data_IF_463154701863
#
_entry.id   IF_463154701863
#
_cell.length_a   1.000
_cell.length_b   1.000
_cell.length_c   1.000
_cell.angle_alpha   90.00
_cell.angle_beta   90.00
_cell.angle_gamma   90.00
#
_symmetry.space_group_name_H-M   'P 1'
#
loop_
_entity.id
_entity.type
_entity.pdbx_description
1 polymer ?
#
# COMPACT_ATOMS: atom_id res chain seq x y z
N UNK A 1 -8.56 -11.96 -14.93
CA UNK A 1 -7.49 -11.01 -14.59
C UNK A 1 -7.54 -9.76 -14.22
N UNK A 2 -7.84 -9.05 -15.94
CA UNK A 2 -7.84 -7.56 -15.55
C UNK A 2 -9.06 -7.25 -14.89
N UNK A 3 -10.02 -7.93 -14.67
CA UNK A 3 -11.24 -7.98 -13.44
C UNK A 3 -10.59 -7.78 -12.21
N UNK A 4 -9.93 -8.12 -11.62
CA UNK A 4 -8.86 -8.53 -10.33
C UNK A 4 -9.04 -6.87 -9.45
N UNK A 5 -9.51 -7.03 -8.31
CA UNK A 5 -8.91 -6.19 -7.39
C UNK A 5 -8.24 -6.03 -7.14
N UNK A 6 -7.20 -4.71 -7.73
CA UNK A 6 -5.92 -4.01 -7.29
C UNK A 6 -5.82 -3.21 -6.02
N UNK A 7 -5.49 -3.69 -5.05
CA UNK A 7 -4.96 -2.70 -4.28
C UNK A 7 -3.48 -1.89 -4.56
N UNK A 8 -3.16 -0.42 -4.86
CA UNK A 8 -1.95 0.03 -4.86
C UNK A 8 -1.80 0.59 -3.48
N UNK A 9 -1.22 0.69 -2.61
CA UNK A 9 -0.85 1.16 -1.75
C UNK A 9 0.59 2.06 -1.71
N UNK A 10 0.31 2.79 -1.77
CA UNK A 10 0.81 4.87 -1.99
C UNK A 10 0.59 4.77 -3.40
N UNK A 11 -0.17 4.30 -4.03
CA UNK A 11 -0.69 4.83 -5.19
C UNK A 11 -0.27 6.03 -6.37
N UNK A 12 0.12 7.51 -5.23
CA UNK A 12 0.07 8.56 -5.54
C UNK A 12 1.98 9.02 -5.61
N UNK A 13 2.65 7.80 -5.21
CA UNK A 13 4.08 8.38 -5.21
C UNK A 13 4.62 8.02 -6.22
N UNK A 14 5.85 8.05 -6.44
CA UNK A 14 6.44 8.33 -7.93
C UNK A 14 6.50 6.76 -8.33
N UNK A 15 6.70 5.90 -7.51
CA UNK A 15 6.34 4.22 -7.58
C UNK A 15 4.95 3.89 -8.31
N UNK A 16 4.42 4.18 -6.83
CA UNK A 16 2.56 3.44 -7.51
C UNK A 16 2.32 4.61 -8.08
N UNK A 17 2.41 5.63 -8.63
CA UNK A 17 1.44 6.44 -9.87
C UNK A 17 1.99 5.78 -11.00
N UNK A 18 3.19 5.35 -11.00
CA UNK A 18 4.11 4.73 -12.63
C UNK A 18 3.06 3.41 -12.38
N UNK A 19 3.11 2.83 -11.45
CA UNK A 19 2.61 0.90 -11.83
C UNK A 19 1.24 1.41 -11.66
N UNK A 20 0.02 2.44 -11.52
CA UNK A 20 -1.22 2.81 -11.88
C UNK A 20 -1.35 3.18 -12.94
N UNK A 21 -0.44 4.09 -13.48
CA UNK A 21 -0.62 4.07 -15.20
C UNK A 21 0.14 3.35 -15.86
N UNK A 22 0.71 2.27 -16.23
CA UNK A 22 1.27 1.25 -16.13
C UNK A 22 -0.10 0.02 -16.68
N UNK A 23 -0.55 -0.29 -15.28
CA UNK A 23 -1.69 -0.84 -14.97
C UNK A 23 -3.12 -0.68 -16.26
N UNK A 24 -3.54 0.35 -15.93
CA UNK A 24 -4.33 1.06 -17.03
C UNK A 24 -3.90 0.93 -18.24
N UNK A 25 -3.07 1.59 -18.89
CA UNK A 25 -2.54 1.07 -20.05
C UNK A 25 -2.72 0.10 -20.59
N UNK A 26 -2.48 -1.01 -19.98
CA UNK A 26 -2.46 -2.68 -20.34
C UNK A 26 -4.27 -2.78 -19.84
N UNK A 27 -4.92 -2.47 -19.60
CA UNK A 27 -6.61 -2.40 -19.99
C UNK A 27 -7.16 -2.93 -18.21
N UNK A 28 -5.78 -2.56 -17.42
CA UNK A 28 -6.70 -3.15 -15.33
C UNK A 28 -7.78 -1.99 -15.35
N UNK A 29 -8.81 -1.84 -15.19
CA UNK A 29 -9.99 -0.85 -14.52
C UNK A 29 -10.19 -1.13 -13.11
N UNK A 30 -10.31 -2.37 -12.27
CA UNK A 30 -10.59 -2.13 -11.31
C UNK A 30 -9.64 -2.20 -9.97
N UNK A 31 -8.74 -1.00 -10.36
CA UNK A 31 -7.52 -0.03 -9.86
C UNK A 31 -8.13 0.51 -8.44
N UNK A 32 -7.62 0.24 -6.81
CA UNK A 32 -8.00 0.82 -5.66
C UNK A 32 -7.32 1.75 -4.88
N UNK A 33 -7.27 2.40 -4.40
CA UNK A 33 -5.99 3.19 -4.00
C UNK A 33 -6.77 4.08 -2.42
N UNK A 34 -6.19 4.35 -1.51
CA UNK A 34 -6.18 5.25 -0.47
C UNK A 34 -5.45 6.21 -0.12
N UNK A 35 -5.65 7.60 0.36
CA UNK A 35 -4.68 8.55 0.60
C UNK A 35 -4.28 8.23 2.00
N UNK A 36 -2.40 9.04 2.53
CA UNK A 36 -2.58 8.52 4.37
C UNK A 36 -3.65 9.28 4.92
N UNK A 37 -4.63 10.20 4.31
CA UNK A 37 -5.75 10.63 5.10
C UNK A 37 -6.73 9.62 5.24
N UNK A 38 -7.12 8.70 4.24
CA UNK A 38 -7.85 7.63 4.40
C UNK A 38 -7.92 6.61 4.68
N UNK A 39 -6.41 6.21 4.87
CA UNK A 39 -5.86 4.83 5.57
C UNK A 39 -4.85 5.47 6.17
N UNK A 40 -4.31 5.04 6.98
CA UNK A 40 -3.07 5.16 7.69
C UNK A 40 -2.97 3.64 7.74
N UNK A 41 -1.46 3.33 6.82
CA UNK A 41 -1.18 2.04 6.98
C UNK A 41 -0.37 1.68 8.02
N UNK A 42 0.22 2.15 8.66
CA UNK A 42 0.72 2.63 10.57
C UNK A 42 -0.58 1.75 11.37
N UNK A 43 -1.33 2.04 11.19
CA UNK A 43 -2.90 1.39 11.77
C UNK A 43 -3.26 -0.27 11.55
N UNK A 44 -3.00 -1.42 12.51
CA UNK A 44 -3.67 -1.77 11.76
C UNK A 44 -4.97 -2.60 12.11
N UNK A 45 -5.62 -2.11 12.76
CA UNK A 45 -7.14 -2.43 12.74
C UNK A 45 -7.48 -1.78 11.52
N UNK A 46 -7.18 -0.31 10.89
CA UNK A 46 -7.70 0.11 9.80
C UNK A 46 -7.14 -0.53 8.75
N UNK A 47 -6.35 -0.71 8.51
CA UNK A 47 -5.58 -1.59 7.74
C UNK A 47 -6.72 -3.33 7.08
N UNK A 48 -7.26 -3.91 8.43
CA UNK A 48 -8.11 -5.29 8.60
C UNK A 48 -9.30 -4.67 7.95
N UNK A 49 -9.70 -3.59 8.92
CA UNK A 49 -10.87 -3.27 8.60
C UNK A 49 -11.10 -2.54 6.76
N UNK A 50 -10.34 -2.03 6.19
CA UNK A 50 -9.66 -2.05 4.94
C UNK A 50 -10.22 -3.19 3.75
N UNK A 51 -9.23 -4.46 4.05
CA UNK A 51 -9.12 -5.15 3.47
C UNK A 51 -10.40 -6.37 3.68
N UNK A 52 -10.89 -6.16 4.71
CA UNK A 52 -12.18 -6.89 5.11
C UNK A 52 -13.67 -6.06 4.39
N UNK A 53 -12.96 -5.04 4.07
CA UNK A 53 -14.65 -4.35 3.63
C UNK A 53 -14.05 -4.38 1.77
N UNK A 54 -13.25 -3.92 1.31
CA UNK A 54 -12.68 -3.99 0.02
C UNK A 54 -12.88 -5.35 -0.68
N UNK A 55 -11.75 -6.14 0.09
CA UNK A 55 -11.25 -7.69 -0.29
C UNK A 55 -10.52 -7.45 -1.35
N UNK A 56 -9.07 -6.78 -1.54
CA UNK A 56 -8.58 -6.63 -2.86
C UNK A 56 -7.81 -8.38 -2.79
N UNK A 57 -8.39 -8.32 -4.34
CA UNK A 57 -7.13 -10.14 -4.91
C UNK A 57 -5.78 -10.01 -4.72
N UNK A 58 -5.63 -8.62 -5.23
CA UNK A 58 -3.93 -8.39 -5.46
C UNK A 58 -3.58 -7.22 -4.60
N UNK A 59 -2.81 -7.02 -3.73
CA UNK A 59 -1.93 -5.88 -2.86
C UNK A 59 -0.51 -5.58 -3.61
N UNK A 60 -0.45 -4.45 -4.19
CA UNK A 60 1.17 -3.89 -4.66
C UNK A 60 1.65 -3.18 -3.67
N UNK A 61 2.05 -3.29 -3.11
CA UNK A 61 3.14 -2.11 -1.78
C UNK A 61 3.78 -1.67 -2.62
N UNK A 62 3.79 -0.06 -2.95
CA UNK A 62 4.82 0.61 -2.91
C UNK A 62 4.83 1.83 -2.03
N UNK A 63 4.71 1.98 -0.61
CA UNK A 63 3.95 3.12 0.46
C UNK A 63 5.35 2.98 1.17
N UNK A 64 5.87 4.23 1.44
CA UNK A 64 6.88 4.33 2.17
C UNK A 64 7.17 5.49 3.12
N UNK A 65 7.56 5.83 3.82
CA UNK A 65 7.95 6.87 4.86
C UNK A 65 9.36 7.06 3.89
N UNK A 66 9.58 8.07 2.98
CA UNK A 66 10.90 8.37 1.95
C UNK A 66 11.57 10.03 2.50
N UNK A 67 12.41 10.23 2.06
CA UNK A 67 13.29 11.92 2.45
C UNK A 67 14.47 11.52 1.98
N UNK A 68 15.26 12.57 2.12
CA UNK A 68 16.83 13.09 1.08
C UNK A 68 17.52 12.23 2.50
N UNK A 69 18.61 12.28 2.01
CA UNK A 69 20.34 11.48 3.15
C UNK A 69 19.80 12.83 4.59
N UNK A 70 20.05 14.21 4.67
CA UNK A 70 19.38 14.58 5.81
C UNK A 70 18.37 14.32 6.64
N UNK A 71 17.60 13.87 5.76
CA UNK A 71 15.82 13.61 6.53
C UNK A 71 16.17 12.08 6.82
N UNK A 72 16.50 11.20 6.37
CA UNK A 72 17.32 9.85 6.91
C UNK A 72 17.87 9.46 8.64
N UNK A 73 18.65 10.82 8.19
CA UNK A 73 19.99 11.12 9.27
C UNK A 73 19.48 11.95 10.69
N UNK A 74 18.56 12.44 10.49
CA UNK A 74 18.12 13.17 11.38
C UNK A 74 16.31 12.57 12.12
N UNK A 75 15.54 11.55 11.31
CA UNK A 75 14.63 10.68 11.92
C UNK A 75 14.90 8.97 11.23
N UNK A 76 16.35 8.49 11.87
CA UNK A 76 16.56 7.06 11.38
C UNK A 76 15.74 6.39 12.14
N UNK A 77 14.86 6.34 13.24
CA UNK A 77 14.43 5.49 14.19
C UNK A 77 12.57 5.67 13.24
N UNK A 78 12.55 6.72 12.87
CA UNK A 78 11.15 6.96 12.54
C UNK A 78 11.00 6.38 10.88
N UNK A 79 11.98 6.36 10.54
CA UNK A 79 12.14 6.06 9.09
C UNK A 79 11.90 4.43 8.75
N UNK A 80 12.74 4.02 10.39
CA UNK A 80 12.79 2.34 10.26
C UNK A 80 11.35 2.24 10.87
N UNK A 81 10.83 2.74 12.05
CA UNK A 81 9.48 2.14 12.26
C UNK A 81 8.40 2.01 12.02
N UNK A 82 7.79 3.28 11.24
CA UNK A 82 6.74 3.83 9.92
C UNK A 82 6.97 2.37 8.84
N UNK A 83 8.41 2.54 8.24
CA UNK A 83 8.47 1.10 7.01
C UNK A 83 8.19 -0.17 7.64
N UNK A 84 8.27 -0.18 8.95
CA UNK A 84 7.81 -1.44 9.61
C UNK A 84 6.74 -1.66 9.38
N UNK A 85 5.60 -0.98 10.48
CA UNK A 85 4.59 -0.75 10.71
C UNK A 85 3.53 -0.93 9.01
N UNK A 86 4.28 -0.26 8.05
CA UNK A 86 3.62 -0.15 6.60
C UNK A 86 3.62 -1.69 6.09
N UNK A 87 4.71 -2.23 6.09
CA UNK A 87 5.12 -3.38 5.64
C UNK A 87 4.38 -4.48 6.68
N UNK A 88 4.65 -4.60 7.58
CA UNK A 88 4.06 -5.73 8.51
C UNK A 88 2.38 -5.83 8.81
N UNK A 89 1.96 -4.57 8.43
CA UNK A 89 0.48 -4.40 8.72
C UNK A 89 -0.46 -4.86 7.20
N UNK A 90 0.55 -4.71 5.91
CA UNK A 90 -0.16 -4.88 4.73
C UNK A 90 0.23 -6.58 4.76
N UNK A 91 1.11 -7.07 5.06
CA UNK A 91 1.23 -9.03 4.82
C UNK A 91 0.70 -9.62 5.70
N UNK A 92 0.38 -8.97 7.39
CA UNK A 92 0.04 -9.88 7.93
C UNK A 92 -1.85 -9.44 7.54
N UNK A 93 -2.51 -8.19 7.29
CA UNK A 93 -3.59 -8.31 6.54
C UNK A 93 -3.85 -9.05 5.56
N UNK A 94 -3.29 -9.06 4.68
CA UNK A 94 -3.83 -9.92 3.25
C UNK A 94 -3.29 -11.49 3.74
N UNK A 95 -2.60 -11.76 4.88
CA UNK A 95 -2.71 -13.16 4.79
C UNK A 95 -4.09 -13.46 5.68
N UNK A 96 -4.11 -12.81 6.54
CA UNK A 96 -5.69 -12.85 7.15
C UNK A 96 -6.92 -12.59 6.71
N UNK A 97 -6.95 -11.97 5.59
CA UNK A 97 -7.78 -11.93 4.41
C UNK A 97 -8.21 -12.94 3.15
N UNK A 98 -7.01 -13.77 3.30
CA UNK A 98 -7.13 -14.65 1.94
C UNK A 98 -6.25 -14.28 0.72
N UNK A 99 -5.57 -13.16 0.82
CA UNK A 99 -5.00 -12.78 -0.48
C UNK A 99 -4.20 -13.68 -1.18
N UNK A 100 -4.53 -13.48 -2.34
CA UNK A 100 -3.56 -14.73 -2.73
C UNK A 100 -2.20 -14.40 -2.98
N UNK A 101 -1.18 -15.46 -2.65
CA UNK A 101 0.40 -15.48 -2.88
C UNK A 101 0.92 -15.41 -4.09
#
# INVERSE_FOLDING_TARGET
MKDRKIFIAGHRGMVGSAIWRSLQAKGYTNLIGKTSKELDLRNQAEVNDFFASEKPEIIIDSAARVGGILANNDYPYNFLMENMLIQNNLIDGALKNDVDK
#
